data_IF_090192512681
#
_entry.id   IF_090192512681
#
_cell.length_a   1.000
_cell.length_b   1.000
_cell.length_c   1.000
_cell.angle_alpha   90.00
_cell.angle_beta   90.00
_cell.angle_gamma   90.00
#
_symmetry.space_group_name_H-M   'P 1'
#
loop_
_entity.id
_entity.type
_entity.pdbx_description
1 polymer ?
#
# COMPACT_ATOMS: atom_id res chain seq x y z
N UNK A 1 8.96 -18.24 -15.14
CA UNK A 1 8.07 -17.45 -14.56
C UNK A 1 6.59 -17.70 -14.40
N UNK A 2 5.70 -17.90 -13.38
CA UNK A 2 4.47 -18.78 -13.58
C UNK A 2 4.08 -17.06 -12.61
N UNK A 3 2.65 -17.17 -13.03
CA UNK A 3 1.82 -15.82 -12.95
C UNK A 3 0.49 -16.50 -12.69
N UNK A 4 -0.28 -16.24 -11.97
CA UNK A 4 -1.59 -16.48 -11.58
C UNK A 4 -2.57 -15.38 -10.46
N UNK A 5 -3.64 -15.60 -10.52
CA UNK A 5 -4.42 -14.31 -9.80
C UNK A 5 -5.64 -15.28 -9.16
N UNK A 6 -6.07 -15.01 -8.07
CA UNK A 6 -7.31 -15.43 -7.07
C UNK A 6 -7.51 -14.08 -6.54
N UNK A 7 -9.27 -14.33 -6.07
CA UNK A 7 -9.85 -13.22 -5.55
C UNK A 7 -9.84 -12.93 -3.91
N UNK A 8 -9.37 -11.64 -3.70
CA UNK A 8 -8.54 -11.49 -2.19
C UNK A 8 -9.86 -11.03 -1.41
N UNK A 9 -10.90 -10.46 -1.92
CA UNK A 9 -12.10 -10.44 -1.20
C UNK A 9 -12.85 -8.93 -1.71
N UNK A 10 -13.77 -8.35 -0.82
CA UNK A 10 -14.82 -7.26 -1.25
C UNK A 10 -14.01 -6.11 -0.60
N UNK A 11 -14.23 -4.69 -1.03
CA UNK A 11 -13.49 -3.62 0.26
C UNK A 11 -14.58 -2.88 0.53
N UNK A 12 -14.58 -2.07 1.40
CA UNK A 12 -16.05 -1.11 2.26
C UNK A 12 -16.87 -0.79 1.03
N UNK A 13 -16.32 -0.12 -0.12
CA UNK A 13 -17.11 0.28 -0.42
C UNK A 13 -17.49 -0.56 -2.01
N UNK A 14 -17.28 -1.93 -1.79
CA UNK A 14 -17.75 -2.85 -2.17
C UNK A 14 -17.23 -3.02 -3.77
N UNK A 15 -15.79 -2.74 -3.88
CA UNK A 15 -14.89 -2.92 -4.57
C UNK A 15 -13.99 -4.48 -5.01
N UNK A 16 -14.46 -5.46 -5.88
CA UNK A 16 -13.28 -6.37 -5.50
C UNK A 16 -11.84 -5.70 -5.65
N UNK A 17 -11.16 -7.18 -4.94
CA UNK A 17 -9.84 -7.03 -4.76
C UNK A 17 -9.27 -8.23 -4.94
N UNK A 18 -7.79 -8.43 -5.85
CA UNK A 18 -7.50 -9.60 -6.63
C UNK A 18 -5.74 -9.82 -6.35
N UNK A 19 -5.84 -10.84 -5.72
CA UNK A 19 -4.69 -11.61 -5.31
C UNK A 19 -3.69 -11.38 -7.04
N UNK A 20 -2.57 -11.61 -7.36
CA UNK A 20 -1.53 -10.88 -7.78
C UNK A 20 -0.23 -12.08 -7.43
N UNK A 21 0.02 -13.36 -7.97
CA UNK A 21 0.81 -14.21 -7.61
C UNK A 21 1.84 -14.10 -8.34
N UNK A 22 3.52 -14.27 -8.41
CA UNK A 22 4.69 -14.25 -9.31
C UNK A 22 5.59 -14.91 -8.79
N UNK A 23 6.01 -16.25 -9.27
CA UNK A 23 6.57 -17.23 -8.81
C UNK A 23 7.71 -17.19 -9.82
N UNK A 24 9.16 -16.96 -9.49
CA UNK A 24 10.17 -17.36 -10.38
C UNK A 24 10.66 -18.95 -10.21
N UNK A 25 11.35 -19.74 -11.32
CA UNK A 25 12.36 -21.43 -11.06
C UNK A 25 13.26 -21.34 -10.03
N UNK A 26 13.21 -20.35 -9.06
CA UNK A 26 13.51 -20.72 -7.74
C UNK A 26 12.82 -20.90 -6.81
N UNK A 27 11.55 -21.12 -7.12
CA UNK A 27 10.56 -21.29 -5.99
C UNK A 27 10.11 -19.90 -5.21
N UNK A 28 10.79 -18.79 -5.57
CA UNK A 28 10.70 -17.55 -4.97
C UNK A 28 9.31 -17.16 -5.59
N UNK A 29 8.30 -16.69 -4.30
CA UNK A 29 6.90 -16.03 -4.70
C UNK A 29 6.73 -14.52 -4.23
N UNK A 30 6.45 -13.81 -4.95
CA UNK A 30 5.73 -12.31 -4.81
C UNK A 30 4.26 -12.50 -4.66
N UNK A 31 3.51 -11.87 -3.74
CA UNK A 31 2.23 -11.59 -4.11
C UNK A 31 1.73 -10.29 -3.86
N UNK A 32 1.11 -9.73 -4.83
CA UNK A 32 -0.06 -8.10 -4.91
C UNK A 32 -1.17 -8.37 -4.74
N UNK A 33 -1.87 -6.95 -4.45
CA UNK A 33 -3.18 -6.69 -4.76
C UNK A 33 -2.95 -5.97 -5.53
N UNK A 34 -4.16 -5.75 -6.27
CA UNK A 34 -4.61 -4.31 -6.95
C UNK A 34 -5.31 -3.18 -5.61
N UNK A 35 -5.55 -3.69 -4.51
CA UNK A 35 -5.68 -2.79 -3.93
C UNK A 35 -4.53 -1.25 -3.72
N UNK A 36 -4.45 -0.73 -3.46
CA UNK A 36 -3.33 0.21 -3.25
C UNK A 36 -1.53 0.02 -3.68
N UNK A 37 -2.16 -0.97 -4.69
CA UNK A 37 -0.92 -1.99 -5.34
C UNK A 37 0.10 -2.14 -3.89
N UNK A 38 -0.25 -2.94 -2.91
CA UNK A 38 -0.15 -3.65 -1.91
C UNK A 38 0.65 -4.83 -2.14
N UNK A 39 1.64 -5.14 -1.61
CA UNK A 39 2.79 -6.40 -1.67
C UNK A 39 2.39 -7.28 -0.34
N UNK A 40 1.89 -7.97 -0.38
CA UNK A 40 1.28 -9.01 0.62
C UNK A 40 2.05 -9.93 1.24
N UNK A 41 2.84 -10.30 0.63
CA UNK A 41 3.70 -11.28 0.82
C UNK A 41 5.15 -11.52 -0.45
N UNK A 42 6.09 -11.94 0.61
CA UNK A 42 7.75 -12.06 -0.73
C UNK A 42 8.40 -13.32 0.22
N UNK A 43 7.73 -14.40 -0.26
CA UNK A 43 8.75 -16.09 0.06
C UNK A 43 9.55 -16.07 -0.80
N UNK A 44 10.79 -16.01 0.22
CA UNK A 44 12.26 -16.68 -0.18
C UNK A 44 12.62 -17.57 0.97
N UNK A 45 13.12 -18.96 -0.14
CA UNK A 45 13.79 -20.32 0.72
C UNK A 45 12.38 -20.93 1.97
N UNK A 46 11.48 -20.61 1.34
CA UNK A 46 10.16 -21.38 2.15
C UNK A 46 9.85 -20.26 3.09
N UNK A 47 10.16 -19.07 3.48
CA UNK A 47 9.81 -18.17 4.03
C UNK A 47 9.48 -17.07 4.09
N UNK A 48 8.44 -16.11 4.52
CA UNK A 48 7.81 -14.98 4.44
C UNK A 48 8.84 -14.07 4.79
N UNK A 49 8.84 -12.79 4.35
CA UNK A 49 10.09 -12.20 4.96
C UNK A 49 9.78 -10.55 4.77
N UNK A 50 8.03 -10.66 4.37
CA UNK A 50 7.42 -8.94 4.79
C UNK A 50 6.39 -9.63 5.74
N UNK A 51 6.21 -8.36 6.10
CA UNK A 51 4.77 -7.88 7.15
C UNK A 51 3.53 -7.72 6.81
N UNK A 52 2.98 -8.74 6.76
CA UNK A 52 1.06 -8.03 6.46
C UNK A 52 0.25 -9.46 7.37
N UNK A 53 -0.71 -8.81 6.36
CA UNK A 53 -2.32 -9.37 6.66
C UNK A 53 -3.06 -10.52 5.91
N UNK A 54 -3.55 -11.41 6.24
CA UNK A 54 -4.21 -12.35 5.65
C UNK A 54 -5.60 -11.74 4.89
N UNK A 55 -6.05 -10.89 4.93
CA UNK A 55 -7.70 -10.35 4.35
C UNK A 55 -7.54 -8.72 4.07
N UNK A 56 -8.36 -8.39 3.60
CA UNK A 56 -8.67 -7.19 2.87
C UNK A 56 -9.26 -6.37 3.68
N UNK A 57 -10.06 -6.90 4.79
CA UNK A 57 -10.48 -5.63 5.39
C UNK A 57 -9.16 -5.31 6.66
N UNK A 58 -8.01 -5.71 7.21
CA UNK A 58 -7.24 -5.62 7.52
C UNK A 58 -6.35 -4.82 7.31
N UNK A 59 -5.74 -4.80 5.49
CA UNK A 59 -5.15 -3.74 5.12
C UNK A 59 -6.05 -2.60 4.94
N UNK A 60 -7.38 -2.29 5.07
CA UNK A 60 -8.26 -1.27 5.08
C UNK A 60 -8.23 -0.54 6.00
N UNK A 61 -8.20 -1.07 7.14
CA UNK A 61 -7.60 -0.76 8.47
C UNK A 61 -6.56 -0.78 8.81
N UNK A 62 -5.69 -1.10 8.66
CA UNK A 62 -4.23 -0.93 8.95
C UNK A 62 -3.90 0.58 9.04
N UNK A 63 -2.77 1.19 9.86
CA UNK A 63 -2.21 2.13 10.25
C UNK A 63 -0.74 2.03 9.35
N UNK A 64 -0.18 1.18 9.86
CA UNK A 64 1.24 0.60 9.61
C UNK A 64 1.89 0.80 8.33
N UNK A 65 1.15 0.74 7.02
CA UNK A 65 1.57 1.07 5.78
C UNK A 65 2.66 -0.56 5.19
N UNK A 66 1.94 -1.79 5.95
CA UNK A 66 2.54 -3.15 5.54
C UNK A 66 2.58 -3.01 4.35
N UNK A 67 3.53 -3.00 3.79
CA UNK A 67 3.50 -3.43 1.95
C UNK A 67 3.08 -2.31 1.24
N UNK A 68 2.79 -1.54 1.72
CA UNK A 68 1.89 -0.14 0.70
C UNK A 68 2.64 0.19 -0.26
N UNK A 69 2.22 0.78 -1.15
CA UNK A 69 2.83 1.45 -1.89
C UNK A 69 2.32 2.95 -2.17
N UNK A 70 3.10 3.91 -1.29
CA UNK A 70 3.01 5.24 -0.27
C UNK A 70 2.88 6.44 -1.85
N UNK A 71 2.02 7.32 -1.71
CA UNK A 71 1.63 8.62 -2.69
C UNK A 71 0.67 8.97 -2.75
N UNK A 72 0.58 10.31 -3.30
CA UNK A 72 1.31 10.56 -4.56
C UNK A 72 2.89 11.06 -4.16
N UNK A 73 2.80 11.93 -3.27
CA UNK A 73 4.03 12.25 -2.39
C UNK A 73 4.59 11.10 -1.46
N UNK A 74 5.22 10.65 -1.24
CA UNK A 74 6.12 9.68 -0.23
C UNK A 74 6.77 10.46 0.63
N UNK A 75 6.37 9.97 2.12
CA UNK A 75 7.19 11.01 3.19
C UNK A 75 6.61 12.14 4.15
N UNK A 76 7.14 12.66 4.51
CA UNK A 76 5.97 13.77 5.08
C UNK A 76 6.81 15.21 4.34
N UNK A 77 5.74 16.13 4.21
CA UNK A 77 5.20 17.53 3.90
C UNK A 77 4.95 18.32 4.98
N UNK A 78 5.95 19.25 5.31
CA UNK A 78 5.96 19.79 6.61
C UNK A 78 4.17 20.62 7.01
N UNK A 79 3.87 20.68 7.97
CA UNK A 79 2.56 21.19 8.13
C UNK A 79 1.49 21.18 6.92
N UNK A 80 1.82 20.21 6.26
CA UNK A 80 0.90 20.07 5.20
C UNK A 80 0.79 20.92 3.89
N UNK A 81 2.38 22.17 4.08
CA UNK A 81 2.42 22.90 3.29
C UNK A 81 2.69 22.74 2.04
N UNK A 82 2.48 22.81 0.93
CA UNK A 82 3.08 22.56 -0.60
C UNK A 82 3.09 23.88 -1.22
N UNK A 83 3.71 24.20 -1.77
CA UNK A 83 4.41 25.41 -2.32
C UNK A 83 4.77 25.29 -4.04
N UNK A 84 3.78 25.49 -5.11
CA UNK A 84 3.83 25.25 -6.24
C UNK A 84 4.25 26.47 -6.79
N UNK A 85 5.22 26.77 -7.66
CA UNK A 85 5.23 28.34 -7.81
C UNK A 85 5.53 29.44 -6.91
N UNK A 86 3.73 30.41 -7.23
CA UNK A 86 3.55 31.34 -6.34
C UNK A 86 2.47 30.92 -5.54
N UNK A 87 1.88 29.88 -5.70
CA UNK A 87 0.81 29.10 -4.69
C UNK A 87 0.90 28.19 -3.45
N UNK A 88 0.89 28.34 -2.34
CA UNK A 88 0.49 27.58 -1.61
C UNK A 88 -0.32 26.50 -1.28
N UNK A 89 -0.14 25.53 -1.36
CA UNK A 89 -1.61 24.09 -1.21
C UNK A 89 -1.17 23.86 0.40
N UNK A 90 -2.51 23.88 1.00
CA UNK A 90 -3.03 23.53 2.49
C UNK A 90 -3.51 21.81 2.23
N UNK A 91 -2.38 20.79 2.55
CA UNK A 91 -2.61 19.42 2.26
C UNK A 91 -3.35 19.06 3.55
N UNK A 92 -3.97 18.15 3.67
CA UNK A 92 -4.47 17.29 4.85
C UNK A 92 -3.43 16.86 5.68
N UNK A 93 -3.50 16.60 7.23
CA UNK A 93 -2.13 16.73 8.13
C UNK A 93 -2.33 15.60 8.98
N UNK A 94 -2.02 13.86 8.52
CA UNK A 94 -2.10 13.03 8.64
C UNK A 94 -1.12 12.11 9.18
N UNK A 95 -0.42 12.99 9.19
CA UNK A 95 1.42 12.62 10.42
C UNK A 95 1.56 13.35 11.62
N UNK A 96 2.62 12.65 12.35
CA UNK A 96 2.94 13.32 13.49
C UNK A 96 3.61 15.12 13.19
N UNK A 97 2.79 15.36 14.26
CA UNK A 97 3.64 17.43 14.26
C UNK A 97 2.63 18.14 13.48
N UNK A 98 1.82 17.73 12.84
CA UNK A 98 0.86 18.08 11.97
C UNK A 98 1.44 18.18 10.55
N UNK A 99 1.97 17.09 10.05
CA UNK A 99 2.55 16.85 8.85
C UNK A 99 1.79 16.35 8.00
N UNK A 100 1.73 16.43 6.63
CA UNK A 100 1.37 15.47 5.35
C UNK A 100 2.01 14.75 5.15
N UNK A 101 1.26 12.76 5.39
CA UNK A 101 2.47 11.96 5.29
C UNK A 101 1.65 11.02 4.24
N UNK A 102 2.94 10.42 3.24
CA UNK A 102 2.70 9.32 2.56
C UNK A 102 1.19 10.07 1.85
N UNK A 103 0.90 10.80 1.19
CA UNK A 103 -0.58 11.43 0.13
C UNK A 103 -1.48 11.85 1.26
N UNK A 104 -1.48 11.88 2.07
CA UNK A 104 -2.85 12.32 3.37
C UNK A 104 -4.02 11.06 3.32
N UNK A 105 -4.81 10.93 3.72
CA UNK A 105 -5.93 10.61 4.19
C UNK A 105 -6.49 9.71 3.25
N UNK A 106 -6.31 10.41 2.12
CA UNK A 106 -6.67 9.30 0.80
C UNK A 106 -5.43 9.49 -0.01
N UNK A 107 -4.46 8.62 0.03
CA UNK A 107 -3.32 8.16 -0.29
C UNK A 107 -3.99 7.08 -1.45
N UNK A 108 -2.35 6.01 -1.78
CA UNK A 108 -2.38 5.14 -2.37
C UNK A 108 -3.08 3.71 -1.69
N UNK A 109 -2.55 4.13 -0.33
CA UNK A 109 -3.01 2.87 0.21
C UNK A 109 -4.18 2.60 1.34
#
# INVERSE_FOLDING_TARGET
MKIWTEPFGTTKAGEKATKYFLENSDGTRAVLTDFGVTLLSLSFAGKDVVLGYDTIRDYEEQTEYFGATVGRFAGPIPYGKLQVGEKVYQLTQNGDFGNNMHGGFTGFS
#
